data_IF_716349860325
#
_entry.id   IF_716349860325
#
_cell.length_a   1.000
_cell.length_b   1.000
_cell.length_c   1.000
_cell.angle_alpha   90.00
_cell.angle_beta   90.00
_cell.angle_gamma   90.00
#
_symmetry.space_group_name_H-M   'P 1'
#
loop_
_entity.id
_entity.type
_entity.pdbx_description
1 polymer ?
#
# COMPACT_ATOMS: atom_id res chain seq x y z
N UNK A 1 -8.49 -17.00 -13.36
CA UNK A 1 -9.54 -16.05 -13.10
C UNK A 1 -8.68 -14.76 -13.91
N UNK A 2 -9.88 -14.14 -15.15
CA UNK A 2 -10.03 -13.19 -15.65
C UNK A 2 -9.13 -12.09 -14.90
N UNK A 3 -8.55 -10.78 -15.52
CA UNK A 3 -8.66 -9.63 -14.62
C UNK A 3 -9.58 -9.33 -13.89
N UNK A 4 -10.61 -9.24 -14.88
CA UNK A 4 -12.28 -8.72 -14.82
C UNK A 4 -12.72 -9.58 -13.64
N UNK A 5 -12.49 -10.18 -13.19
CA UNK A 5 -12.87 -11.46 -12.01
C UNK A 5 -11.95 -11.14 -10.83
N UNK A 6 -11.03 -11.14 -10.77
CA UNK A 6 -10.03 -10.53 -10.38
C UNK A 6 -10.45 -9.40 -9.22
N UNK A 7 -10.65 -8.03 -9.91
CA UNK A 7 -11.19 -7.08 -10.02
C UNK A 7 -12.90 -6.75 -8.96
N UNK A 8 -13.46 -7.96 -9.42
CA UNK A 8 -14.85 -8.37 -8.95
C UNK A 8 -14.66 -8.60 -7.27
N UNK A 9 -13.58 -9.61 -7.28
CA UNK A 9 -13.33 -10.63 -6.32
C UNK A 9 -12.53 -9.25 -5.06
N UNK A 10 -11.93 -8.36 -5.62
CA UNK A 10 -11.31 -7.38 -5.00
C UNK A 10 -12.92 -6.22 -3.99
N UNK A 11 -13.36 -5.93 -5.24
CA UNK A 11 -14.86 -5.35 -5.05
C UNK A 11 -15.55 -5.84 -4.43
N UNK A 12 -15.64 -7.31 -3.98
CA UNK A 12 -16.79 -7.92 -2.87
C UNK A 12 -16.07 -8.17 -2.13
N UNK A 13 -14.81 -7.38 -1.40
CA UNK A 13 -13.78 -8.13 -0.34
C UNK A 13 -14.44 -7.46 0.59
N UNK A 14 -14.03 -7.91 1.88
CA UNK A 14 -14.47 -7.11 3.27
C UNK A 14 -14.12 -6.21 3.36
N UNK A 15 -12.65 -5.73 2.78
CA UNK A 15 -12.08 -4.69 2.58
C UNK A 15 -12.73 -3.00 2.75
N UNK A 16 -12.46 -2.40 3.32
CA UNK A 16 -13.58 -0.98 3.13
C UNK A 16 -12.52 -0.58 1.97
N UNK A 17 -13.43 0.81 1.11
CA UNK A 17 -13.09 1.56 0.18
C UNK A 17 -11.69 2.12 0.34
N UNK A 18 -11.94 2.42 1.71
CA UNK A 18 -10.50 3.29 2.11
C UNK A 18 -9.00 2.58 2.02
N UNK A 19 -9.35 1.32 2.79
CA UNK A 19 -8.35 0.47 2.97
C UNK A 19 -8.06 0.07 1.45
N UNK A 20 -8.80 -0.26 0.60
CA UNK A 20 -8.19 -0.62 -0.69
C UNK A 20 -7.77 1.00 -1.40
N UNK A 21 -8.30 2.17 -1.13
CA UNK A 21 -7.42 3.32 -0.95
C UNK A 21 -6.15 3.10 -0.93
N UNK A 22 -6.16 2.98 0.59
CA UNK A 22 -4.61 3.29 0.68
C UNK A 22 -3.46 1.85 0.40
N UNK A 23 -4.15 1.04 -0.18
CA UNK A 23 -3.28 -0.08 -0.50
C UNK A 23 -2.51 -0.05 -2.02
N UNK A 24 -4.04 0.70 -2.51
CA UNK A 24 -3.61 0.57 -4.04
C UNK A 24 -3.69 1.70 -4.64
N UNK A 25 -3.85 3.19 -4.35
CA UNK A 25 -3.52 4.30 -4.58
C UNK A 25 -4.79 4.66 -5.20
N UNK A 26 -5.79 3.68 -5.75
CA UNK A 26 -7.48 3.66 -6.20
C UNK A 26 -7.65 4.67 -5.54
N UNK A 27 -8.49 6.22 -5.62
CA UNK A 27 -9.44 6.63 -5.20
C UNK A 27 -11.10 5.70 -4.41
N UNK A 28 -10.95 6.06 -3.19
CA UNK A 28 -12.07 5.37 -2.62
C UNK A 28 -13.22 5.78 -3.20
N UNK A 29 -13.80 7.25 -3.93
CA UNK A 29 -15.04 7.00 -4.70
C UNK A 29 -15.08 6.41 -5.60
N UNK A 30 -14.06 6.13 -6.49
CA UNK A 30 -13.94 5.32 -7.81
C UNK A 30 -14.09 3.80 -6.64
N UNK A 31 -13.81 3.25 -5.93
CA UNK A 31 -14.02 1.97 -5.65
C UNK A 31 -15.63 1.52 -5.24
N UNK A 32 -16.24 3.13 -4.41
CA UNK A 32 -17.53 2.56 -3.86
C UNK A 32 -18.29 3.14 -5.32
N UNK A 33 -17.52 3.94 -6.21
CA UNK A 33 -18.81 3.61 -7.72
C UNK A 33 -19.04 2.68 -8.35
N UNK A 34 -18.00 1.86 -8.31
CA UNK A 34 -17.68 0.22 -9.03
C UNK A 34 -18.34 -0.60 -7.78
N UNK A 35 -18.53 -0.37 -6.63
CA UNK A 35 -19.30 -1.28 -5.74
C UNK A 35 -20.07 -1.00 -5.85
N UNK A 36 -20.91 0.29 -6.13
CA UNK A 36 -23.14 0.37 -6.45
C UNK A 36 -23.14 0.65 -7.51
N UNK A 37 -21.91 -0.04 -8.81
CA UNK A 37 -22.63 -0.43 -10.04
C UNK A 37 -22.98 0.94 -10.93
N UNK A 38 -22.63 2.18 -10.19
CA UNK A 38 -23.08 3.84 -10.74
C UNK A 38 -21.35 3.64 -11.80
N UNK A 39 -20.60 2.80 -11.52
CA UNK A 39 -19.26 3.06 -12.82
C UNK A 39 -19.06 1.11 -13.38
N UNK A 40 -19.18 1.13 -14.29
CA UNK A 40 -18.80 -0.12 -15.13
C UNK A 40 -17.13 -0.17 -14.84
N UNK A 41 -16.47 -1.30 -14.72
CA UNK A 41 -14.89 -2.03 -14.61
C UNK A 41 -14.69 -1.97 -15.90
N UNK A 42 -15.67 -2.12 -17.24
CA UNK A 42 -15.67 -1.89 -18.45
C UNK A 42 -14.54 -0.73 -18.63
N UNK A 43 -14.83 0.69 -17.95
CA UNK A 43 -14.63 2.13 -18.12
C UNK A 43 -13.53 2.46 -17.33
N UNK A 44 -12.62 1.42 -16.54
CA UNK A 44 -11.33 1.53 -15.72
C UNK A 44 -10.15 2.34 -16.98
N UNK A 45 -9.58 3.18 -16.13
CA UNK A 45 -8.04 3.02 -16.92
C UNK A 45 -6.94 1.73 -16.79
N UNK A 46 -5.94 1.57 -17.79
CA UNK A 46 -5.24 0.81 -17.07
C UNK A 46 -4.61 0.75 -16.24
N UNK A 47 -4.38 1.38 -15.81
CA UNK A 47 -3.43 2.09 -14.70
C UNK A 47 -4.45 1.43 -13.44
N UNK A 48 -5.94 1.61 -12.94
CA UNK A 48 -6.56 1.23 -12.40
C UNK A 48 -6.95 -0.24 -12.32
N UNK A 49 -6.80 -0.29 -13.09
CA UNK A 49 -7.00 -2.22 -13.70
C UNK A 49 -5.54 -2.93 -13.67
N UNK A 50 -4.89 -2.46 -13.47
CA UNK A 50 -3.12 -3.15 -12.83
C UNK A 50 -3.18 -2.90 -11.38
N UNK A 51 -3.47 -1.70 -10.67
CA UNK A 51 -3.42 -1.41 -9.54
C UNK A 51 -4.56 -2.35 -8.60
N UNK A 52 -5.49 -2.43 -8.87
CA UNK A 52 -6.76 -3.49 -8.64
C UNK A 52 -6.48 -4.86 -8.52
N UNK A 53 -5.62 -5.17 -9.98
CA UNK A 53 -5.22 -7.05 -10.34
C UNK A 53 -4.37 -6.87 -9.33
N UNK A 54 -2.92 -6.12 -9.24
CA UNK A 54 -1.88 -6.40 -8.40
C UNK A 54 -2.80 -6.87 -6.93
N UNK A 55 -3.50 -5.93 -6.33
CA UNK A 55 -4.41 -6.01 -5.13
C UNK A 55 -4.61 -7.16 -4.73
N UNK A 56 -5.98 -7.99 -5.53
CA UNK A 56 -6.26 -9.25 -5.77
C UNK A 56 -5.48 -10.34 -5.32
N UNK A 57 -3.95 -10.04 -6.38
CA UNK A 57 -3.37 -11.02 -6.42
C UNK A 57 -2.74 -11.32 -5.13
N UNK A 58 -1.92 -10.38 -4.31
CA UNK A 58 -1.17 -10.57 -2.96
C UNK A 58 -2.83 -10.48 -1.84
N UNK A 59 -3.64 -10.13 -1.72
CA UNK A 59 -4.63 -9.46 -0.85
C UNK A 59 -5.65 -10.71 -0.71
N UNK A 60 -6.25 -10.36 -1.86
CA UNK A 60 -7.68 -10.93 -1.92
C UNK A 60 -7.72 -12.73 -1.82
N UNK A 61 -6.51 -13.62 -2.67
CA UNK A 61 -6.17 -14.68 -2.94
C UNK A 61 -5.92 -15.31 -1.87
N UNK A 62 -5.28 -14.40 -1.11
CA UNK A 62 -4.14 -15.13 -0.10
C UNK A 62 -4.78 -15.59 1.47
N UNK A 63 -5.69 -14.79 1.17
CA UNK A 63 -6.65 -14.60 2.52
C UNK A 63 -7.72 -15.73 2.63
N UNK A 64 -8.25 -16.49 1.42
CA UNK A 64 -8.63 -17.89 1.49
C UNK A 64 -8.14 -18.93 1.65
N UNK A 65 -6.93 -18.73 1.71
CA UNK A 65 -5.65 -19.91 2.41
C UNK A 65 -5.32 -19.67 3.70
N UNK A 66 -5.23 -20.26 4.68
CA UNK A 66 -4.74 -20.18 6.59
C UNK A 66 -3.22 -19.70 6.39
N UNK A 67 -3.53 -18.63 7.25
CA UNK A 67 -2.02 -17.79 7.12
C UNK A 67 -1.28 -18.64 7.98
N UNK A 68 -0.09 -18.27 7.69
CA UNK A 68 1.42 -18.05 8.45
C UNK A 68 1.88 -16.57 8.73
N UNK A 69 2.72 -16.87 9.69
CA UNK A 69 3.50 -15.11 10.13
C UNK A 69 4.51 -14.41 8.70
N UNK A 70 4.38 -15.34 7.60
CA UNK A 70 5.13 -14.91 6.37
C UNK A 70 4.09 -13.94 5.67
N UNK A 71 2.95 -13.54 6.04
CA UNK A 71 2.14 -12.97 5.33
C UNK A 71 1.94 -11.13 6.11
N UNK A 72 2.08 -11.29 7.38
CA UNK A 72 1.90 -10.06 7.85
C UNK A 72 3.22 -9.15 7.42
N UNK A 73 4.65 -9.45 7.26
CA UNK A 73 5.86 -9.19 6.85
C UNK A 73 5.68 -9.02 5.40
N UNK A 74 5.02 -9.62 4.46
CA UNK A 74 4.87 -9.31 3.27
C UNK A 74 3.74 -7.96 3.33
N UNK A 75 2.79 -8.01 3.84
CA UNK A 75 1.76 -6.43 3.85
C UNK A 75 2.40 -5.38 4.66
N UNK A 76 3.53 -5.47 5.58
CA UNK A 76 4.11 -4.68 5.93
C UNK A 76 5.13 -3.93 5.00
N UNK A 77 5.68 -4.97 4.39
CA UNK A 77 6.96 -4.79 3.10
C UNK A 77 6.32 -3.70 2.24
N UNK A 78 4.99 -4.14 1.89
CA UNK A 78 4.14 -3.48 0.75
C UNK A 78 4.10 -2.28 1.41
N UNK A 79 3.58 -2.37 2.31
CA UNK A 79 3.14 -0.49 2.87
C UNK A 79 4.11 0.22 3.14
N UNK A 80 5.30 -0.12 3.49
CA UNK A 80 6.72 0.77 3.24
C UNK A 80 6.87 1.06 2.34
N UNK A 81 7.40 0.14 0.87
CA UNK A 81 7.27 0.84 -0.13
C UNK A 81 6.63 1.63 -0.81
N UNK A 82 5.47 1.29 -0.50
CA UNK A 82 4.51 2.42 -0.99
C UNK A 82 4.55 3.65 0.06
N UNK A 83 4.72 3.94 0.86
CA UNK A 83 5.06 5.20 2.07
C UNK A 83 6.31 5.46 1.59
N UNK A 84 7.70 4.72 1.63
CA UNK A 84 8.96 5.21 0.80
C UNK A 84 8.83 6.18 -0.38
N UNK A 85 8.07 5.36 -1.40
CA UNK A 85 7.95 5.31 -2.84
C UNK A 85 7.30 7.27 -2.85
N UNK A 86 6.30 7.51 -2.31
CA UNK A 86 5.23 8.46 -1.98
C UNK A 86 6.61 9.64 -1.67
N UNK A 87 7.35 9.60 -0.01
CA UNK A 87 7.64 9.94 0.46
C UNK A 87 9.33 10.67 -0.79
N UNK A 88 9.89 9.39 -1.38
CA UNK A 88 10.53 9.93 -2.54
C UNK A 88 10.04 10.31 -3.37
N UNK A 89 9.32 10.14 -4.27
CA UNK A 89 8.22 11.30 -5.37
C UNK A 89 8.18 12.38 -4.43
N UNK A 90 7.84 12.82 -3.77
CA UNK A 90 7.47 14.15 -3.23
C UNK A 90 8.56 15.10 -2.84
N UNK A 91 9.92 14.00 -2.83
CA UNK A 91 11.12 14.80 -2.38
C UNK A 91 11.99 15.25 -3.42
N UNK A 92 11.88 14.27 -4.24
CA UNK A 92 12.44 14.59 -5.61
C UNK A 92 11.64 15.79 -6.80
N UNK A 93 10.21 16.10 -6.14
CA UNK A 93 9.79 16.82 -6.87
C UNK A 93 10.00 18.30 -6.31
N UNK A 94 10.79 18.61 -5.06
CA UNK A 94 11.07 19.63 -4.15
C UNK A 94 12.84 20.09 -4.88
N UNK A 95 13.54 18.90 -4.86
CA UNK A 95 14.81 18.96 -5.44
C UNK A 95 15.14 19.37 -6.79
N UNK A 96 14.21 19.43 -7.55
CA UNK A 96 14.06 19.44 -9.16
C UNK A 96 13.26 20.64 -9.30
N UNK A 97 12.58 21.30 -8.62
CA UNK A 97 12.10 22.81 -8.36
C UNK A 97 13.36 23.92 -8.65
N UNK A 98 12.83 25.20 -9.22
CA UNK A 98 13.75 25.90 -9.23
C UNK A 98 14.26 26.59 -8.44
N UNK A 99 13.73 26.79 -6.94
CA UNK A 99 13.65 27.26 -5.55
C UNK A 99 14.36 25.67 -4.78
N UNK A 100 15.05 24.80 -5.76
CA UNK A 100 15.17 24.11 -4.36
C UNK A 100 16.50 24.10 -3.79
N UNK A 101 16.38 23.61 -2.34
CA UNK A 101 17.42 24.36 -1.22
C UNK A 101 19.05 23.53 -1.70
N UNK A 102 19.84 23.37 -1.54
CA UNK A 102 21.18 22.40 -1.78
C UNK A 102 20.93 21.02 -0.99
N UNK A 103 20.16 21.27 0.36
CA UNK A 103 20.21 19.75 0.96
C UNK A 103 18.83 19.03 0.60
N UNK A 104 18.15 19.39 -0.14
CA UNK A 104 17.38 18.38 -0.85
C UNK A 104 17.47 17.45 -2.32
N UNK A 105 18.71 17.85 -2.55
CA UNK A 105 19.19 16.50 -3.18
C UNK A 105 19.80 15.14 -2.34
N UNK A 106 20.57 16.37 -1.51
CA UNK A 106 21.39 15.09 -0.36
C UNK A 106 20.37 14.15 0.36
N UNK A 107 18.81 14.96 1.24
CA UNK A 107 17.82 14.62 1.33
C UNK A 107 17.14 13.78 0.87
N UNK A 108 16.92 13.50 -1.20
CA UNK A 108 16.52 12.62 -1.67
C UNK A 108 17.24 11.33 -2.03
N UNK A 109 18.24 11.44 -1.91
CA UNK A 109 19.90 10.50 -1.80
C UNK A 109 19.41 9.50 -0.86
N UNK A 110 19.45 10.21 0.39
CA UNK A 110 19.21 9.60 2.24
C UNK A 110 17.93 8.76 1.88
N UNK A 111 16.72 9.12 1.43
CA UNK A 111 15.54 8.14 1.30
C UNK A 111 15.49 7.77 0.54
N UNK A 112 16.12 7.44 -0.53
CA UNK A 112 16.95 6.52 -2.00
C UNK A 112 17.57 5.27 -1.19
N UNK A 113 18.55 5.74 -0.51
CA UNK A 113 19.22 4.69 0.51
C UNK A 113 18.61 3.85 1.62
N UNK A 114 18.16 4.89 2.22
CA UNK A 114 17.18 4.07 3.22
C UNK A 114 15.94 3.09 3.20
N UNK A 115 15.33 3.50 1.48
CA UNK A 115 14.75 2.46 0.79
C UNK A 115 14.97 1.24 0.55
N UNK A 116 16.25 1.45 -0.41
CA UNK A 116 17.42 0.20 -0.70
C UNK A 116 17.31 -0.66 0.27
N UNK A 117 17.81 -0.04 1.27
CA UNK A 117 18.51 -0.62 2.36
C UNK A 117 16.99 -1.19 3.54
N UNK A 118 16.30 -0.91 3.56
CA UNK A 118 15.08 -1.58 4.39
C UNK A 118 14.56 -2.84 3.17
N UNK A 119 14.30 -2.53 1.82
CA UNK A 119 14.16 -3.22 0.90
C UNK A 119 15.01 -4.60 1.26
N UNK A 120 16.17 -4.50 1.04
CA UNK A 120 17.45 -5.75 0.95
C UNK A 120 17.43 -6.00 1.96
N UNK A 121 17.35 -5.51 3.21
CA UNK A 121 17.70 -6.43 5.04
C UNK A 121 16.73 -6.75 5.55
N UNK A 122 16.28 -8.33 5.62
CA UNK A 122 15.11 -9.04 5.94
C UNK A 122 15.16 -8.60 7.35
N UNK A 123 16.21 -8.48 8.05
CA UNK A 123 16.24 -8.60 9.51
C UNK A 123 15.68 -7.16 9.90
N UNK A 124 16.00 -5.90 8.83
CA UNK A 124 15.15 -4.93 9.14
C UNK A 124 13.55 -4.46 8.80
N UNK A 125 13.26 -5.34 7.95
CA UNK A 125 12.10 -5.53 7.97
C UNK A 125 11.42 -6.22 8.70
N UNK A 126 11.74 -7.12 9.45
CA UNK A 126 11.63 -8.26 10.56
C UNK A 126 11.39 -7.12 12.10
N UNK A 127 12.40 -6.33 12.11
CA UNK A 127 12.26 -5.26 13.28
C UNK A 127 11.23 -4.22 13.26
N UNK A 128 10.91 -4.07 12.17
CA UNK A 128 10.38 -2.83 11.85
C UNK A 128 8.58 -3.24 12.15
N UNK A 129 8.57 -4.78 11.21
CA UNK A 129 7.37 -5.13 11.87
C UNK A 129 6.86 -5.45 13.63
N UNK A 130 7.90 -5.88 13.78
CA UNK A 130 7.88 -5.59 15.29
C UNK A 130 7.47 -4.62 15.78
N UNK A 131 7.81 -3.59 15.64
CA UNK A 131 7.71 -2.15 16.02
C UNK A 131 6.01 -1.91 15.69
N UNK A 132 5.83 -2.06 14.27
CA UNK A 132 4.00 -1.60 13.48
C UNK A 132 3.60 -2.38 14.67
N UNK A 133 3.71 -3.70 15.05
CA UNK A 133 2.37 -4.91 15.78
C UNK A 133 2.38 -4.39 17.22
N UNK A 134 4.14 -4.16 17.94
CA UNK A 134 3.31 -3.71 19.07
C UNK A 134 2.77 -1.95 19.06
N UNK A 135 3.29 -0.86 17.96
CA UNK A 135 2.19 0.60 17.97
C UNK A 135 0.59 0.11 17.96
N UNK A 136 0.26 -0.97 17.06
CA UNK A 136 -1.37 -1.40 16.99
C UNK A 136 -1.40 -2.44 18.26
N UNK A 137 -0.79 -2.92 19.11
CA UNK A 137 -1.13 -3.73 19.76
C UNK A 137 -1.34 -2.57 21.18
N UNK A 138 -0.86 -1.25 21.54
CA UNK A 138 -1.41 -0.45 22.15
C UNK A 138 -2.25 0.58 21.78
N UNK A 139 -2.64 0.73 20.52
CA UNK A 139 -4.22 1.31 20.42
C UNK A 139 -5.80 0.59 20.42
N UNK A 140 -5.40 -0.60 20.51
CA UNK A 140 -6.45 -1.74 21.10
C UNK A 140 -6.15 -2.06 22.32
N UNK A 141 -6.83 -1.22 23.57
CA UNK A 141 -7.21 -1.27 24.40
C UNK A 141 -7.95 -0.06 25.40
N UNK A 142 -8.53 0.36 25.45
CA UNK A 142 -10.25 1.28 26.20
C UNK A 142 -10.33 -0.13 26.84
N UNK A 143 -9.41 0.05 28.18
CA UNK A 143 -10.35 -0.84 29.16
C UNK A 143 -11.34 0.45 29.43
N UNK A 144 -12.21 0.08 29.81
CA UNK A 144 -13.24 0.05 31.26
C UNK A 144 -13.78 1.48 31.71
N UNK A 145 -14.52 1.88 31.53
CA UNK A 145 -15.93 2.02 32.37
C UNK A 145 -17.07 1.97 31.81
#
# INVERSE_FOLDING_TARGET
MTTREKIKAVLNSQDSAYQIQQMTGVNSSIIIRLRNHTRSIDHLTLNTVEKLEKYFDYHVKYNQSQTPASVELSYFRHRLINLLQELYEIQQAKAESDDARPDERAMTAAIEQLFNDVITDKLELEQLERIYQNAIGHIEKPTLN
#
